data_IF_167788432410
#
_entry.id   IF_167788432410
#
_cell.length_a   1.000
_cell.length_b   1.000
_cell.length_c   1.000
_cell.angle_alpha   90.00
_cell.angle_beta   90.00
_cell.angle_gamma   90.00
#
_symmetry.space_group_name_H-M   'P 1'
#
loop_
_entity.id
_entity.type
_entity.pdbx_description
1 polymer ?
#
# COMPACT_ATOMS: atom_id res chain seq x y z
N UNK A 1 -12.63 2.97 18.18
CA UNK A 1 -12.24 2.28 16.85
C UNK A 1 -11.60 2.17 15.94
N UNK A 2 -11.14 3.49 15.52
CA UNK A 2 -9.88 3.11 14.88
C UNK A 2 -8.61 2.72 14.83
N UNK A 3 -8.04 2.68 16.21
CA UNK A 3 -6.76 2.21 16.80
C UNK A 3 -6.45 0.62 16.49
N UNK A 4 -8.53 -0.32 16.39
CA UNK A 4 -8.00 -1.79 15.75
C UNK A 4 -7.48 -1.91 14.50
N UNK A 5 -8.60 -1.38 13.39
CA UNK A 5 -7.95 -1.21 12.09
C UNK A 5 -6.89 -0.99 11.56
N UNK A 6 -5.89 -0.19 12.16
CA UNK A 6 -4.71 0.19 11.92
C UNK A 6 -3.78 -1.28 12.08
N UNK A 7 -3.81 -1.83 13.24
CA UNK A 7 -3.06 -2.69 13.62
C UNK A 7 -3.14 -3.91 13.10
N UNK A 8 -4.67 -3.83 11.98
CA UNK A 8 -4.66 -5.32 11.46
C UNK A 8 -3.61 -5.30 10.32
N UNK A 9 -3.49 -3.71 9.47
CA UNK A 9 -2.99 -3.26 8.63
C UNK A 9 -1.87 -3.30 8.12
N UNK A 10 -0.66 -3.19 9.15
CA UNK A 10 0.40 -3.61 9.73
C UNK A 10 0.81 -4.73 9.89
N UNK A 11 0.18 -5.66 11.11
CA UNK A 11 0.26 -7.29 10.76
C UNK A 11 0.42 -7.76 9.24
N UNK A 12 -0.92 -7.51 8.40
CA UNK A 12 -0.68 -8.29 6.80
C UNK A 12 0.66 -7.38 6.70
N UNK A 13 1.25 -6.21 6.48
CA UNK A 13 2.30 -5.95 5.77
C UNK A 13 3.36 -6.52 6.05
N UNK A 14 3.72 -6.48 7.21
CA UNK A 14 4.48 -7.45 8.71
C UNK A 14 4.58 -8.75 8.18
N UNK A 15 3.47 -9.57 7.73
CA UNK A 15 3.46 -11.15 7.86
C UNK A 15 4.35 -11.21 5.54
N UNK A 16 3.50 -10.29 4.75
CA UNK A 16 4.15 -10.21 3.67
C UNK A 16 5.71 -9.59 3.87
N UNK A 17 6.14 -8.92 4.60
CA UNK A 17 7.42 -8.79 4.55
C UNK A 17 8.19 -9.73 4.53
N UNK A 18 8.28 -10.42 5.59
CA UNK A 18 8.91 -12.16 5.85
C UNK A 18 8.79 -13.01 5.20
N UNK A 19 8.01 -12.89 4.04
CA UNK A 19 7.96 -13.90 3.12
C UNK A 19 8.88 -13.23 1.54
N UNK A 20 8.74 -12.12 1.99
CA UNK A 20 9.39 -11.37 0.17
C UNK A 20 11.30 -12.36 -0.02
N UNK A 21 12.14 -12.29 1.29
CA UNK A 21 13.11 -12.67 0.99
C UNK A 21 13.28 -14.03 0.69
N UNK A 22 12.19 -14.91 1.26
CA UNK A 22 12.19 -16.14 0.89
C UNK A 22 11.91 -16.87 -0.46
N UNK A 23 11.58 -15.51 -1.23
CA UNK A 23 11.11 -15.21 -2.76
C UNK A 23 12.56 -15.68 -3.39
N UNK A 24 13.21 -14.71 -2.52
CA UNK A 24 14.33 -14.52 -3.73
C UNK A 24 14.16 -12.90 -4.43
N UNK A 25 13.28 -12.23 -3.94
CA UNK A 25 13.19 -10.69 -4.37
C UNK A 25 13.04 -9.58 -3.04
N UNK A 26 13.30 -8.26 -4.15
CA UNK A 26 13.42 -7.34 -3.24
C UNK A 26 12.20 -6.57 -2.96
N UNK A 27 11.06 -6.82 -3.66
CA UNK A 27 9.92 -6.12 -3.32
C UNK A 27 8.76 -6.75 -4.48
N UNK A 28 7.43 -6.28 -4.13
CA UNK A 28 6.37 -6.70 -5.03
C UNK A 28 5.27 -5.37 -5.09
N UNK A 29 5.31 -5.25 -6.44
CA UNK A 29 4.16 -4.44 -6.89
C UNK A 29 2.97 -4.31 -6.50
N UNK A 30 1.96 -4.20 -6.28
CA UNK A 30 0.28 -4.74 -6.06
C UNK A 30 -0.18 -3.65 -7.32
N UNK A 31 -0.75 -4.22 -8.24
CA UNK A 31 -1.56 -3.47 -9.46
C UNK A 31 -3.54 -3.47 -8.50
N UNK A 32 -3.77 -5.12 -8.47
CA UNK A 32 -4.79 -5.17 -7.93
C UNK A 32 -5.66 -4.28 -6.80
N UNK A 33 -7.01 -3.85 -7.21
CA UNK A 33 -7.14 -3.05 -6.14
C UNK A 33 -8.00 -3.29 -4.71
N UNK A 34 -8.27 -4.81 -4.34
CA UNK A 34 -8.69 -5.78 -3.76
C UNK A 34 -7.34 -5.90 -2.76
N UNK A 35 -6.07 -6.36 -3.54
CA UNK A 35 -4.72 -6.51 -2.57
C UNK A 35 -4.28 -5.11 -2.07
N UNK A 36 -4.32 -4.42 -2.76
CA UNK A 36 -4.16 -2.96 -2.18
C UNK A 36 -4.94 -2.63 -1.09
N UNK A 37 -6.08 -2.60 -1.23
CA UNK A 37 -7.13 -2.04 -0.08
C UNK A 37 -6.93 -3.47 1.32
N UNK A 38 -6.56 -4.68 1.13
CA UNK A 38 -6.48 -5.68 1.71
C UNK A 38 -4.95 -5.33 2.26
N UNK A 39 -4.35 -4.51 1.96
CA UNK A 39 -2.82 -4.32 2.65
C UNK A 39 -3.00 -2.76 2.86
N UNK A 40 -3.41 -1.74 2.84
CA UNK A 40 -3.37 -0.33 3.09
C UNK A 40 -4.76 0.05 4.17
N UNK A 41 -5.91 -0.23 3.36
CA UNK A 41 -6.69 -0.09 4.15
C UNK A 41 -7.38 1.29 2.84
N UNK A 42 -6.95 1.55 2.01
CA UNK A 42 -7.28 2.22 0.81
C UNK A 42 -8.33 1.82 0.17
N UNK A 43 -9.10 2.84 -0.04
CA UNK A 43 -10.41 2.13 -0.87
C UNK A 43 -10.99 3.18 -2.12
N UNK A 44 -9.89 3.43 -2.88
CA UNK A 44 -10.22 4.50 -3.96
C UNK A 44 -9.86 2.89 -5.17
N UNK A 45 -10.18 3.26 -6.10
CA UNK A 45 -10.81 2.49 -7.42
C UNK A 45 -9.26 2.25 -8.17
N UNK A 46 -8.13 2.84 -7.80
CA UNK A 46 -7.12 3.30 -8.94
C UNK A 46 -6.05 3.48 -8.17
N UNK A 47 -4.70 2.66 -7.94
CA UNK A 47 -3.49 2.90 -7.48
C UNK A 47 -2.44 1.77 -7.97
N UNK A 48 -0.89 1.79 -6.76
CA UNK A 48 -0.39 0.73 -6.56
C UNK A 48 0.28 0.87 -5.14
N UNK A 49 0.26 -0.51 -4.75
CA UNK A 49 1.09 -0.75 -3.94
C UNK A 49 2.46 -1.03 -3.99
N UNK A 50 3.69 -0.60 -4.01
CA UNK A 50 4.98 -1.41 -3.75
C UNK A 50 5.48 -1.59 -2.55
N UNK A 51 5.58 -2.70 -2.02
CA UNK A 51 6.36 -2.97 -0.47
C UNK A 51 8.07 -4.08 -0.81
N UNK A 52 8.34 -3.61 -0.46
CA UNK A 52 10.02 -4.29 0.11
C UNK A 52 9.63 -4.88 1.19
N UNK A 53 10.77 -5.48 1.52
CA UNK A 53 11.59 -6.47 2.76
C UNK A 53 11.01 -5.06 4.31
N UNK A 54 11.24 -3.97 4.30
CA UNK A 54 11.44 -3.03 4.94
C UNK A 54 10.33 -1.82 5.30
N UNK A 55 10.28 -1.74 3.81
CA UNK A 55 8.77 -0.24 3.46
C UNK A 55 7.67 -0.79 2.73
N UNK A 56 6.49 -0.13 3.09
CA UNK A 56 5.58 -0.24 2.21
C UNK A 56 5.37 1.49 1.37
N UNK A 57 4.83 1.59 0.15
CA UNK A 57 4.38 2.62 -0.32
C UNK A 57 3.14 2.05 -1.42
N UNK A 58 2.01 3.32 -0.70
CA UNK A 58 0.84 3.61 -1.48
C UNK A 58 0.96 4.80 -2.75
N UNK A 59 1.47 4.38 -4.40
CA UNK A 59 1.05 5.30 -5.01
C UNK A 59 -0.03 5.56 -5.24
N UNK A 60 -0.87 6.87 -6.04
CA UNK A 60 -2.03 7.31 -6.07
C UNK A 60 -2.05 8.41 -7.05
N UNK A 61 -3.24 8.47 -7.80
CA UNK A 61 -2.94 9.87 -8.85
C UNK A 61 -3.69 11.03 -8.10
N UNK A 62 -3.50 12.21 -8.58
CA UNK A 62 -4.04 13.00 -7.91
C UNK A 62 -5.60 13.60 -7.61
N UNK A 63 -6.34 12.76 -8.00
CA UNK A 63 -7.54 12.46 -7.82
C UNK A 63 -8.07 11.91 -6.42
N UNK A 64 -6.99 10.80 -6.23
CA UNK A 64 -7.42 10.18 -4.94
C UNK A 64 -6.10 10.40 -3.52
N UNK A 65 -4.93 11.20 -3.90
CA UNK A 65 -4.54 12.01 -3.03
C UNK A 65 -4.62 12.51 -1.85
N UNK A 66 -5.79 13.00 -1.14
CA UNK A 66 -7.01 13.56 -0.26
C UNK A 66 -7.26 12.15 0.43
N UNK A 67 -7.97 11.88 -0.33
CA UNK A 67 -8.71 10.25 0.02
C UNK A 67 -7.51 9.30 0.93
N UNK A 68 -6.44 8.83 0.21
CA UNK A 68 -5.63 8.09 0.23
C UNK A 68 -4.46 8.95 1.82
N UNK A 69 -4.04 9.76 2.19
CA UNK A 69 -3.56 10.68 3.27
C UNK A 69 -4.86 10.22 4.11
N UNK A 70 -6.13 10.28 4.04
CA UNK A 70 -6.94 10.05 5.23
C UNK A 70 -7.30 8.48 5.36
N UNK A 71 -7.54 8.12 4.75
CA UNK A 71 -7.51 6.69 4.97
C UNK A 71 -6.50 5.51 5.66
N UNK A 72 -5.39 6.07 4.69
CA UNK A 72 -3.72 4.64 4.65
C UNK A 72 -3.17 5.41 6.33
N UNK A 73 -2.79 4.33 6.78
CA UNK A 73 -1.76 4.68 7.98
C UNK A 73 -0.60 3.87 8.05
N UNK A 74 0.52 4.27 8.28
CA UNK A 74 1.92 4.15 8.98
C UNK A 74 2.42 3.20 7.65
N UNK A 75 2.22 3.94 6.25
CA UNK A 75 2.83 4.11 4.97
C UNK A 75 2.80 5.23 4.60
N UNK A 76 3.95 5.64 3.89
CA UNK A 76 4.31 7.17 3.16
C UNK A 76 2.89 6.80 1.33
N UNK A 77 2.27 8.25 1.44
CA UNK A 77 1.33 8.11 0.43
C UNK A 77 1.67 8.97 -0.88
N UNK A 78 2.38 8.34 -1.77
CA UNK A 78 2.99 9.41 -3.02
C UNK A 78 1.99 9.49 -3.60
N UNK A 79 1.96 10.89 -4.50
CA UNK A 79 1.23 11.22 -5.20
C UNK A 79 1.96 10.96 -6.90
N UNK A 80 1.16 10.63 -8.21
CA UNK A 80 2.25 10.61 -9.18
C UNK A 80 1.28 11.52 -10.02
N UNK A 81 1.36 12.04 -11.26
CA UNK A 81 1.34 12.74 -12.22
C UNK A 81 1.28 12.08 -13.53
N UNK A 82 1.69 11.27 -13.89
CA UNK A 82 1.63 10.59 -15.35
C UNK A 82 1.76 8.95 -15.14
N UNK A 83 0.91 7.91 -15.65
CA UNK A 83 1.70 7.19 -16.25
C UNK A 83 2.44 7.53 -17.53
N UNK A 84 3.74 7.09 -17.65
CA UNK A 84 4.46 7.28 -19.18
C UNK A 84 3.51 6.93 -20.20
N UNK A 85 3.50 7.88 -20.78
CA UNK A 85 3.10 7.87 -22.28
C UNK A 85 4.58 6.87 -23.16
#
# INVERSE_FOLDING_TARGET
MQQTSQNAFSRRRSSLQRKIPRWGADGILFTDICNIRYLSGFTGSEGLLITSRDETWLLVDGRYTAQARTEVCGIPVCEFADKLE
#
